data_IF_008832405816
#
_entry.id   IF_008832405816
#
_cell.length_a   1.000
_cell.length_b   1.000
_cell.length_c   1.000
_cell.angle_alpha   90.00
_cell.angle_beta   90.00
_cell.angle_gamma   90.00
#
_symmetry.space_group_name_H-M   'P 1'
#
loop_
_entity.id
_entity.type
_entity.pdbx_description
1 polymer ?
#
# COMPACT_ATOMS: atom_id res chain seq x y z
N UNK A 1 2.43 39.78 -1.00
CA UNK A 1 2.56 41.07 -1.03
C UNK A 1 2.37 42.30 -2.01
N UNK A 2 1.78 42.85 -2.25
CA UNK A 2 1.34 44.38 -2.91
C UNK A 2 3.11 45.28 -2.96
N UNK A 3 3.38 44.62 -3.67
CA UNK A 3 5.12 45.30 -4.24
C UNK A 3 4.63 47.29 -3.85
N UNK A 4 5.38 47.96 -3.39
CA UNK A 4 5.45 49.18 -3.56
C UNK A 4 4.29 49.80 -2.83
N UNK A 5 4.25 50.29 -1.60
CA UNK A 5 3.28 50.87 -0.47
C UNK A 5 3.75 51.53 0.13
N UNK A 6 3.08 52.98 0.14
CA UNK A 6 3.67 53.67 0.95
C UNK A 6 2.62 53.97 2.06
N UNK A 7 3.44 54.36 3.07
CA UNK A 7 2.44 55.15 4.37
C UNK A 7 1.78 56.86 3.99
N UNK A 8 0.66 56.58 4.09
CA UNK A 8 -0.41 57.86 4.08
C UNK A 8 -0.84 57.92 5.63
N UNK A 9 -0.98 59.23 5.75
CA UNK A 9 -1.53 59.36 7.06
C UNK A 9 -2.81 60.41 6.41
N UNK A 10 -4.26 59.67 6.49
CA UNK A 10 -5.47 60.02 5.89
C UNK A 10 -6.73 60.17 7.01
N UNK A 11 -6.94 61.16 7.49
CA UNK A 11 -7.69 61.53 8.66
C UNK A 11 -7.61 60.71 10.10
N UNK A 12 -6.02 60.92 10.43
CA UNK A 12 -5.68 60.26 11.73
C UNK A 12 -5.33 58.63 11.74
N UNK A 13 -5.75 57.97 10.65
CA UNK A 13 -5.32 56.55 10.64
C UNK A 13 -4.66 56.57 9.69
N UNK A 14 -3.38 55.25 9.87
CA UNK A 14 -2.25 55.01 9.15
C UNK A 14 -2.80 54.38 8.28
N UNK A 15 -2.93 54.92 6.36
CA UNK A 15 -3.61 53.81 5.35
C UNK A 15 -2.43 53.73 4.68
N UNK A 16 -2.02 52.59 4.41
CA UNK A 16 -0.62 51.90 3.27
C UNK A 16 -1.83 52.24 1.78
N UNK A 17 -1.29 52.82 1.14
CA UNK A 17 -1.28 53.52 -0.37
C UNK A 17 -0.51 52.99 -1.66
N UNK A 18 -0.95 52.49 -2.52
CA UNK A 18 0.07 51.90 -3.99
C UNK A 18 0.94 53.68 -4.05
N UNK A 19 2.31 53.53 -4.11
CA UNK A 19 2.85 54.14 -4.58
C UNK A 19 2.48 54.45 -6.40
N UNK A 20 2.94 55.46 -6.70
CA UNK A 20 2.39 55.70 -7.72
C UNK A 20 3.93 55.16 -8.79
N UNK A 21 3.77 54.90 -9.89
CA UNK A 21 5.04 54.29 -10.58
C UNK A 21 6.46 55.24 -10.52
N UNK A 22 6.21 56.46 -11.10
CA UNK A 22 6.88 57.51 -10.95
C UNK A 22 8.00 57.66 -9.86
N UNK A 23 7.08 56.93 -8.26
CA UNK A 23 8.07 57.71 -7.46
C UNK A 23 8.58 55.77 -6.69
N UNK A 24 8.46 54.87 -7.68
CA UNK A 24 9.31 53.58 -7.53
C UNK A 24 10.93 53.92 -7.71
N UNK A 25 11.51 53.33 -6.20
CA UNK A 25 13.17 53.39 -6.58
C UNK A 25 13.05 52.12 -7.38
N UNK A 26 14.71 52.10 -7.83
CA UNK A 26 14.99 51.37 -8.57
C UNK A 26 15.02 49.74 -8.59
N UNK A 27 14.90 49.71 -7.43
CA UNK A 27 14.56 48.08 -6.52
C UNK A 27 13.20 47.80 -6.69
N UNK A 28 12.41 48.39 -6.86
CA UNK A 28 10.83 48.53 -6.83
C UNK A 28 10.44 48.45 -8.04
N UNK A 29 11.37 48.96 -9.28
CA UNK A 29 10.57 49.15 -10.32
C UNK A 29 11.60 47.72 -11.32
N UNK A 30 12.90 47.17 -10.61
CA UNK A 30 13.36 45.92 -10.88
C UNK A 30 11.77 44.92 -10.43
N UNK A 31 11.30 44.88 -9.54
CA UNK A 31 10.61 43.48 -8.88
C UNK A 31 9.40 43.77 -9.65
N UNK A 32 8.99 44.83 -9.79
CA UNK A 32 7.48 45.12 -10.60
C UNK A 32 7.80 44.52 -11.77
N UNK A 33 9.11 44.53 -12.53
CA UNK A 33 9.39 43.80 -13.87
C UNK A 33 9.61 42.45 -13.95
N UNK A 34 9.69 41.96 -12.80
CA UNK A 34 9.88 40.31 -12.51
C UNK A 34 8.74 39.87 -12.30
N UNK A 35 7.79 40.40 -11.46
CA UNK A 35 6.19 40.02 -11.18
C UNK A 35 5.90 39.85 -12.77
N UNK A 36 6.02 41.22 -13.63
CA UNK A 36 5.09 41.18 -14.98
C UNK A 36 5.62 40.35 -15.77
N UNK A 37 6.76 39.83 -15.71
CA UNK A 37 7.80 38.67 -16.69
C UNK A 37 7.22 37.59 -16.18
N UNK A 38 6.81 37.06 -14.93
CA UNK A 38 6.33 35.95 -14.54
C UNK A 38 4.96 35.76 -14.73
N UNK A 39 4.22 36.96 -14.39
CA UNK A 39 2.75 36.94 -14.75
C UNK A 39 2.67 36.71 -16.51
N UNK A 40 3.45 37.25 -17.93
CA UNK A 40 3.31 37.27 -19.06
C UNK A 40 3.38 35.46 -19.19
N UNK A 41 4.42 34.82 -18.26
CA UNK A 41 4.85 33.00 -18.44
C UNK A 41 3.83 32.40 -18.04
N UNK A 42 2.99 32.82 -17.01
CA UNK A 42 1.85 31.99 -16.25
C UNK A 42 0.97 32.18 -17.18
N UNK A 43 0.36 33.09 -17.70
CA UNK A 43 -0.50 33.45 -18.52
C UNK A 43 -0.74 32.40 -19.96
N UNK A 44 0.51 32.69 -20.44
CA UNK A 44 1.13 32.04 -21.78
C UNK A 44 1.08 30.65 -21.51
N UNK A 45 1.25 30.06 -20.42
CA UNK A 45 1.22 28.49 -20.22
C UNK A 45 -0.02 27.71 -19.83
N UNK A 46 -1.13 28.50 -19.53
CA UNK A 46 -2.59 28.24 -19.05
C UNK A 46 -3.68 28.10 -20.10
N UNK A 47 -4.12 27.18 -19.92
CA UNK A 47 -5.28 26.75 -21.21
C UNK A 47 -6.16 27.83 -20.52
N UNK A 48 -7.08 27.75 -22.16
CA UNK A 48 -8.79 29.19 -21.49
C UNK A 48 -9.38 29.03 -20.61
N UNK A 49 -9.39 27.89 -19.70
CA UNK A 49 -10.65 27.23 -18.56
C UNK A 49 -9.98 27.85 -17.16
N UNK A 50 -8.46 27.65 -17.09
CA UNK A 50 -7.28 27.88 -15.69
C UNK A 50 -7.25 29.41 -15.95
N UNK A 51 -6.83 30.17 -17.27
CA UNK A 51 -6.69 31.74 -17.48
C UNK A 51 -8.29 32.58 -16.85
N UNK A 52 -9.49 31.70 -17.50
CA UNK A 52 -10.50 32.49 -16.89
C UNK A 52 -11.02 32.80 -15.33
N UNK A 53 -10.25 31.42 -14.52
CA UNK A 53 -10.22 31.97 -12.92
C UNK A 53 -9.71 32.42 -12.55
N UNK A 54 -8.24 33.05 -13.39
CA UNK A 54 -7.19 33.85 -12.81
C UNK A 54 -7.31 35.57 -13.12
N UNK A 55 -8.16 35.36 -14.26
CA UNK A 55 -7.77 36.88 -14.97
C UNK A 55 -7.72 37.94 -14.07
N UNK A 56 -8.18 37.46 -12.77
CA UNK A 56 -8.54 38.85 -11.98
C UNK A 56 -7.66 39.10 -11.10
N UNK A 57 -6.27 38.62 -10.96
CA UNK A 57 -5.19 38.20 -9.87
C UNK A 57 -4.62 39.30 -10.53
N UNK A 58 -3.70 40.22 -9.88
CA UNK A 58 -2.94 41.64 -9.80
C UNK A 58 -1.21 41.21 -9.59
N UNK A 59 -1.15 40.22 -8.96
CA UNK A 59 0.24 39.60 -9.10
C UNK A 59 0.82 38.41 -9.57
N UNK A 60 1.57 38.09 -10.08
CA UNK A 60 2.11 36.70 -9.77
C UNK A 60 2.15 35.59 -8.79
N UNK A 61 2.67 36.23 -7.79
CA UNK A 61 2.11 35.34 -6.36
C UNK A 61 0.53 35.02 -6.46
N UNK A 62 -0.33 35.91 -6.58
CA UNK A 62 -2.05 35.48 -6.62
C UNK A 62 -2.04 34.68 -7.51
N UNK A 63 -1.62 34.71 -8.86
CA UNK A 63 -1.70 33.66 -10.16
C UNK A 63 -1.66 32.57 -9.47
N UNK A 64 -0.42 32.49 -8.84
CA UNK A 64 0.36 31.22 -8.22
C UNK A 64 -0.17 30.59 -7.16
N UNK A 65 -0.67 31.66 -6.47
CA UNK A 65 -1.69 30.87 -5.18
C UNK A 65 -3.14 30.28 -5.59
N UNK A 66 -3.80 31.04 -6.47
CA UNK A 66 -4.89 30.78 -7.09
C UNK A 66 -4.78 29.48 -7.92
N UNK A 67 -3.52 29.27 -8.81
CA UNK A 67 -3.69 28.13 -9.13
C UNK A 67 -3.04 26.73 -8.38
N UNK A 68 -2.45 26.91 -7.24
CA UNK A 68 -2.50 25.98 -6.41
C UNK A 68 -3.82 25.59 -6.04
N UNK A 69 -4.72 26.35 -5.35
CA UNK A 69 -5.81 26.11 -5.16
C UNK A 69 -6.70 25.48 -5.82
N UNK A 70 -6.85 25.91 -7.45
CA UNK A 70 -7.65 25.26 -8.09
C UNK A 70 -7.03 23.98 -8.53
N UNK A 71 -6.15 23.64 -8.70
CA UNK A 71 -5.15 22.40 -8.58
C UNK A 71 -5.54 21.51 -7.71
N UNK A 72 -5.27 21.62 -6.58
CA UNK A 72 -5.18 20.98 -5.14
C UNK A 72 -6.52 21.04 -4.24
N UNK A 73 -7.18 22.19 -4.86
CA UNK A 73 -8.69 22.78 -3.86
C UNK A 73 -7.95 23.66 -2.72
N UNK A 74 -8.65 24.04 -2.28
CA UNK A 74 -9.21 24.87 -1.05
C UNK A 74 -8.20 24.29 0.22
N UNK A 75 -7.77 25.25 1.28
CA UNK A 75 -7.51 24.17 2.44
C UNK A 75 -8.78 23.19 3.27
N UNK A 76 -10.02 24.14 2.64
CA UNK A 76 -11.00 23.42 3.80
C UNK A 76 -10.88 22.02 2.78
N UNK A 77 -10.85 21.59 1.54
CA UNK A 77 -11.26 20.32 0.45
C UNK A 77 -10.07 19.77 0.50
N UNK A 78 -8.91 20.08 1.60
CA UNK A 78 -7.62 19.00 1.41
C UNK A 78 -7.87 18.75 3.18
N UNK A 79 -8.63 19.53 3.90
CA UNK A 79 -8.97 19.28 5.40
C UNK A 79 -10.46 18.01 5.47
N UNK A 80 -10.85 18.34 4.60
CA UNK A 80 -11.85 17.34 4.45
C UNK A 80 -11.60 16.17 3.62
N UNK A 81 -10.44 16.13 2.60
CA UNK A 81 -10.22 14.75 2.24
C UNK A 81 -9.38 14.04 3.24
N UNK A 82 -7.92 14.63 4.10
CA UNK A 82 -7.92 14.19 5.11
C UNK A 82 -8.17 13.69 6.27
N UNK A 83 -9.21 14.30 6.64
CA UNK A 83 -10.34 13.83 7.68
C UNK A 83 -11.25 12.46 7.16
N UNK A 84 -11.24 12.39 6.05
CA UNK A 84 -12.15 11.17 5.39
C UNK A 84 -11.23 9.93 5.36
N UNK A 85 -9.88 10.40 4.84
CA UNK A 85 -8.91 9.39 4.88
C UNK A 85 -8.45 9.17 6.27
N UNK A 86 -8.61 9.71 6.90
CA UNK A 86 -8.20 9.59 8.54
C UNK A 86 -9.47 8.85 9.36
N UNK A 87 -10.00 9.02 8.99
CA UNK A 87 -11.68 7.64 9.13
C UNK A 87 -11.73 6.71 9.22
N UNK A 88 -11.30 6.42 7.39
CA UNK A 88 -11.26 4.92 6.69
C UNK A 88 -9.82 4.54 7.25
N UNK A 89 -8.94 4.80 7.27
CA UNK A 89 -7.61 4.95 8.62
C UNK A 89 -8.03 3.60 9.52
N UNK A 90 -8.92 4.64 10.64
CA UNK A 90 -9.21 4.33 11.89
C UNK A 90 -10.51 3.26 11.83
N UNK A 91 -11.41 3.39 11.04
CA UNK A 91 -11.99 2.17 10.94
C UNK A 91 -11.72 0.93 10.20
N UNK A 92 -10.55 1.03 9.28
CA UNK A 92 -10.06 0.06 9.12
C UNK A 92 -9.86 -1.69 10.10
N UNK A 93 -10.54 -2.38 9.26
CA UNK A 93 -10.14 -3.98 10.22
C UNK A 93 -10.19 -4.92 8.77
N UNK A 94 -9.60 -5.85 9.38
CA UNK A 94 -9.30 -7.03 8.33
C UNK A 94 -11.71 -7.54 7.99
N UNK A 95 -11.44 -7.67 7.06
CA UNK A 95 -13.01 -8.00 6.82
C UNK A 95 -13.33 -9.66 6.62
N UNK A 96 -14.24 -10.40 6.96
CA UNK A 96 -14.74 -11.96 7.06
C UNK A 96 -14.40 -12.51 5.71
N UNK A 97 -13.23 -13.27 5.92
CA UNK A 97 -12.48 -14.14 4.58
C UNK A 97 -11.93 -13.53 3.81
N UNK A 98 -11.66 -12.35 4.05
CA UNK A 98 -10.11 -11.90 3.82
C UNK A 98 -8.59 -12.44 4.18
N UNK A 99 -8.07 -12.11 3.11
CA UNK A 99 -6.76 -12.71 2.92
C UNK A 99 -5.89 -11.92 3.35
N UNK A 100 -4.81 -12.18 4.45
CA UNK A 100 -4.24 -10.92 4.88
C UNK A 100 -3.49 -10.51 3.45
N UNK A 101 -3.05 -11.25 2.21
CA UNK A 101 -2.15 -10.04 1.41
C UNK A 101 -3.64 -9.03 0.66
N UNK A 102 -4.65 -9.09 0.68
CA UNK A 102 -5.88 -8.12 0.35
C UNK A 102 -5.74 -7.33 1.71
N UNK A 103 -5.71 -7.60 2.82
CA UNK A 103 -6.13 -6.44 3.72
C UNK A 103 -4.74 -5.56 3.72
N UNK A 104 -3.38 -6.21 3.88
CA UNK A 104 -1.99 -5.67 3.53
C UNK A 104 -2.11 -4.32 2.26
N UNK A 105 -2.83 -5.01 1.20
CA UNK A 105 -3.40 -4.00 -0.38
C UNK A 105 -4.04 -2.59 0.56
N UNK A 106 -5.10 -2.82 0.69
CA UNK A 106 -6.04 -2.08 1.69
C UNK A 106 -5.39 -1.43 2.33
N UNK A 107 -4.34 -1.61 3.60
CA UNK A 107 -3.76 -1.04 4.28
C UNK A 107 -2.66 0.04 3.99
N UNK A 108 -2.11 -0.58 2.66
CA UNK A 108 -1.19 0.56 2.10
C UNK A 108 -1.73 1.40 1.20
N UNK A 109 -2.65 1.18 1.11
CA UNK A 109 -3.38 2.43 -0.29
C UNK A 109 -3.93 3.42 0.58
N UNK A 110 -4.61 3.18 2.14
CA UNK A 110 -4.80 4.13 2.58
C UNK A 110 -3.75 4.88 3.47
N UNK A 111 -2.31 4.24 3.67
CA UNK A 111 -1.45 4.90 4.16
C UNK A 111 -0.88 5.76 3.53
N UNK A 112 -0.93 5.51 1.95
CA UNK A 112 -0.39 6.08 0.70
C UNK A 112 -1.23 7.31 0.83
N UNK A 113 -2.20 7.35 0.72
CA UNK A 113 -3.48 8.28 0.39
C UNK A 113 -2.77 9.65 1.63
N UNK A 114 -3.10 9.10 3.47
CA UNK A 114 -3.15 10.03 4.52
C UNK A 114 -1.06 10.50 3.94
N UNK A 115 -0.10 9.85 3.60
CA UNK A 115 1.21 10.71 3.70
C UNK A 115 0.69 11.59 2.66
N UNK A 116 0.04 11.27 1.07
CA UNK A 116 0.20 12.40 0.32
C UNK A 116 -0.99 13.55 1.01
N UNK A 117 -1.44 13.44 2.20
CA UNK A 117 -2.48 14.58 2.06
C UNK A 117 -1.90 15.40 3.90
N UNK A 118 -0.13 14.90 3.88
CA UNK A 118 0.83 15.35 4.69
C UNK A 118 0.32 14.42 6.17
N UNK A 119 -0.29 13.51 6.13
CA UNK A 119 0.14 13.16 7.78
C UNK A 119 0.65 11.49 7.65
N UNK A 120 1.80 11.38 7.85
CA UNK A 120 3.12 10.35 8.53
C UNK A 120 2.52 9.70 9.78
N UNK A 121 2.88 8.81 9.74
CA UNK A 121 2.77 7.59 11.23
C UNK A 121 3.70 6.86 11.12
N UNK A 122 4.31 6.82 12.18
CA UNK A 122 5.66 5.92 12.57
C UNK A 122 5.56 4.34 12.88
N UNK A 123 6.49 3.36 12.07
CA UNK A 123 6.16 2.18 12.22
C UNK A 123 5.76 1.54 13.48
N UNK A 124 6.47 2.30 14.32
CA UNK A 124 5.01 1.52 15.94
C UNK A 124 3.54 1.98 15.57
N UNK A 125 3.75 3.26 15.20
CA UNK A 125 1.74 3.65 15.12
C UNK A 125 1.17 2.69 13.93
N UNK A 126 1.52 2.31 13.06
CA UNK A 126 1.21 1.69 11.82
C UNK A 126 1.33 0.06 12.12
N UNK A 127 2.49 -0.78 12.92
CA UNK A 127 2.37 -1.65 13.58
C UNK A 127 0.86 -1.98 14.36
N UNK A 128 0.95 -1.12 15.57
CA UNK A 128 -0.08 -1.40 16.31
C UNK A 128 -1.39 -0.89 15.91
N UNK A 129 -1.86 -0.49 14.81
CA UNK A 129 -2.82 -0.12 13.99
C UNK A 129 -3.18 -1.93 13.52
N UNK A 130 -2.64 -2.28 12.45
CA UNK A 130 -2.43 -2.77 11.96
C UNK A 130 -3.02 -4.36 12.92
N UNK A 131 -2.00 -4.73 13.54
CA UNK A 131 -2.41 -6.07 15.18
C UNK A 131 -3.92 -5.42 15.45
N UNK A 132 -4.60 -4.08 15.93
CA UNK A 132 -5.63 -3.87 16.69
C UNK A 132 -6.81 -4.25 15.45
N UNK A 133 -6.79 -4.24 14.22
CA UNK A 133 -7.35 -4.16 12.85
C UNK A 133 -7.62 -5.79 12.70
N UNK A 134 -6.87 -6.51 13.09
CA UNK A 134 -7.10 -8.04 12.89
C UNK A 134 -8.20 -8.67 13.88
N UNK A 135 -8.29 -9.91 13.36
CA UNK A 135 -9.69 -10.63 14.07
C UNK A 135 -8.75 -10.80 15.08
N UNK A 136 -10.04 -11.33 16.41
CA UNK A 136 -9.56 -12.38 17.69
C UNK A 136 -8.84 -13.27 17.76
N UNK A 137 -8.96 -14.19 16.45
CA UNK A 137 -8.03 -15.07 16.28
C UNK A 137 -6.50 -15.09 16.17
N UNK A 138 -6.20 -13.92 15.73
CA UNK A 138 -4.87 -13.52 15.50
C UNK A 138 -4.30 -12.61 17.31
N UNK A 139 -4.62 -12.87 18.06
CA UNK A 139 -4.46 -12.35 19.19
C UNK A 139 -3.02 -12.68 20.21
N UNK A 140 -3.19 -14.11 19.61
CA UNK A 140 -2.14 -15.12 20.91
C UNK A 140 -0.52 -14.39 19.97
N UNK A 141 -0.62 -14.65 18.10
CA UNK A 141 0.24 -14.24 17.33
C UNK A 141 0.97 -12.70 17.64
N UNK A 142 -0.24 -11.91 17.49
CA UNK A 142 -0.20 -10.39 17.50
C UNK A 142 0.68 -10.05 18.90
N UNK A 143 0.16 -10.58 20.34
CA UNK A 143 1.06 -10.53 21.48
C UNK A 143 2.14 -11.15 21.69
N UNK A 144 2.22 -12.07 20.94
CA UNK A 144 3.98 -12.44 21.01
C UNK A 144 4.50 -11.95 19.94
N UNK A 145 4.56 -11.11 19.43
CA UNK A 145 5.09 -10.30 18.46
C UNK A 145 5.00 -8.78 18.97
N UNK A 146 4.11 -8.49 19.73
CA UNK A 146 4.63 -7.31 21.12
C UNK A 146 5.70 -7.04 22.05
N UNK A 147 5.70 -8.78 22.52
CA UNK A 147 6.78 -8.67 23.49
C UNK A 147 8.29 -9.18 23.05
N UNK A 148 8.14 -9.61 22.20
CA UNK A 148 9.50 -10.13 21.21
C UNK A 148 10.23 -9.16 20.12
N UNK A 149 9.18 -8.15 19.41
CA UNK A 149 9.74 -7.14 18.52
C UNK A 149 10.33 -5.75 19.62
N UNK A 150 11.20 -4.87 18.63
CA UNK A 150 11.25 -3.94 18.94
C UNK A 150 10.04 -3.16 17.50
N UNK A 151 8.83 -2.64 18.04
CA UNK A 151 7.96 -2.47 17.11
C UNK A 151 8.90 -1.08 16.59
N UNK A 152 9.07 -0.11 17.00
CA UNK A 152 10.01 1.44 16.33
C UNK A 152 10.90 0.89 15.11
N UNK A 153 11.75 0.12 14.84
CA UNK A 153 12.30 -0.86 13.97
C UNK A 153 11.63 -1.81 13.19
N UNK A 154 10.49 -2.37 13.75
CA UNK A 154 9.44 -3.30 12.73
C UNK A 154 9.32 -2.64 11.31
N UNK A 155 9.89 -2.71 10.19
CA UNK A 155 9.31 -2.28 8.79
C UNK A 155 7.61 -3.13 9.03
N UNK A 156 6.99 -2.05 8.00
CA UNK A 156 5.65 -2.71 7.63
C UNK A 156 5.67 -3.79 6.94
N UNK A 157 6.69 -4.06 5.95
CA UNK A 157 6.96 -5.44 5.08
C UNK A 157 7.34 -6.22 5.81
N UNK A 158 8.04 -6.26 6.67
CA UNK A 158 8.45 -7.62 7.56
C UNK A 158 7.34 -8.04 8.45
N UNK A 159 6.13 -7.40 9.10
CA UNK A 159 5.02 -7.26 9.75
C UNK A 159 4.32 -7.96 9.06
N UNK A 160 4.16 -7.71 7.85
CA UNK A 160 3.08 -8.20 6.79
C UNK A 160 3.76 -9.61 6.11
N UNK A 161 5.04 -10.08 5.87
CA UNK A 161 5.55 -11.26 5.83
C UNK A 161 5.33 -11.84 6.81
N UNK A 162 5.50 -11.68 8.22
CA UNK A 162 5.27 -12.12 9.54
C UNK A 162 4.04 -13.34 9.58
N UNK A 163 3.11 -12.08 9.32
CA UNK A 163 1.59 -12.31 9.39
C UNK A 163 1.09 -12.96 8.47
N UNK A 164 1.60 -13.19 6.66
CA UNK A 164 1.30 -13.94 5.92
C UNK A 164 1.60 -15.24 6.20
N UNK A 165 2.87 -15.69 6.41
CA UNK A 165 3.45 -16.75 7.10
C UNK A 165 2.44 -17.45 8.29
N UNK A 166 2.13 -16.80 9.02
CA UNK A 166 0.98 -16.74 10.15
C UNK A 166 -0.19 -17.69 9.23
N UNK A 167 -0.76 -16.70 8.47
CA UNK A 167 -2.27 -16.78 7.27
C UNK A 167 -1.60 -18.70 7.14
N UNK A 168 -0.49 -19.05 6.30
CA UNK A 168 -0.75 -20.23 6.11
C UNK A 168 -0.39 -21.17 6.80
N UNK A 169 0.19 -21.14 8.16
CA UNK A 169 0.30 -22.03 9.34
C UNK A 169 -1.39 -22.51 10.04
N UNK A 170 -1.85 -21.46 10.03
CA UNK A 170 -3.44 -21.94 10.13
C UNK A 170 -4.17 -22.39 8.92
N UNK A 171 -4.09 -22.23 7.68
CA UNK A 171 -4.51 -23.10 6.74
C UNK A 171 -3.99 -24.28 6.84
N UNK A 172 -2.80 -24.73 6.66
CA UNK A 172 -2.48 -26.43 6.85
C UNK A 172 -2.81 -26.81 8.42
N UNK A 173 -3.02 -25.80 9.29
CA UNK A 173 -3.75 -26.74 10.96
C UNK A 173 -5.37 -27.32 10.70
N UNK A 174 -5.83 -26.19 9.75
CA UNK A 174 -7.35 -26.46 9.56
C UNK A 174 -7.81 -27.73 8.98
N UNK A 175 -7.19 -27.85 7.77
CA UNK A 175 -6.96 -28.82 6.77
C UNK A 175 -6.83 -30.40 7.56
N UNK A 176 -5.93 -30.24 8.10
CA UNK A 176 -5.27 -30.97 9.00
C UNK A 176 -6.23 -31.56 10.37
N UNK A 177 -7.17 -32.81 9.92
CA UNK A 177 -8.52 -32.79 10.82
C UNK A 177 -7.84 -32.96 12.69
N UNK A 178 -9.13 -32.88 13.32
CA UNK A 178 -8.36 -32.87 14.83
C UNK A 178 -7.53 -33.97 14.97
N UNK A 179 -6.29 -34.33 14.94
CA UNK A 179 -5.66 -35.17 15.90
C UNK A 179 -6.40 -35.56 17.32
N UNK A 180 -7.15 -36.35 17.38
CA UNK A 180 -7.53 -36.77 18.66
C UNK A 180 -6.29 -37.21 19.68
N UNK A 181 -5.73 -35.84 20.17
CA UNK A 181 -5.21 -36.26 21.31
C UNK A 181 -5.59 -36.75 22.76
N UNK A 182 -6.31 -37.76 22.60
CA UNK A 182 -7.19 -37.63 23.75
C UNK A 182 -5.84 -37.79 25.15
N UNK A 183 -6.64 -37.17 26.41
CA UNK A 183 -5.50 -36.60 27.06
C UNK A 183 -5.48 -38.19 28.05
N UNK A 184 -4.42 -38.75 27.70
CA UNK A 184 -4.14 -39.99 28.86
C UNK A 184 -4.00 -39.33 30.06
N UNK A 185 -4.82 -40.09 30.85
CA UNK A 185 -5.36 -39.43 32.61
C UNK A 185 -4.65 -40.86 33.06
N UNK A 186 -4.09 -41.08 33.98
CA UNK A 186 -3.43 -42.17 34.81
C UNK A 186 -2.16 -42.57 34.71
N UNK A 187 -0.92 -42.43 35.35
CA UNK A 187 0.05 -42.96 36.08
C UNK A 187 -0.71 -43.32 37.48
N UNK A 188 -0.84 -45.13 37.19
CA UNK A 188 -0.71 -45.56 38.80
C UNK A 188 0.03 -46.83 38.15
N UNK A 189 1.22 -47.24 39.21
CA UNK A 189 1.79 -47.88 39.06
C UNK A 189 1.55 -49.47 39.19
N UNK A 190 1.73 -50.17 38.52
CA UNK A 190 2.22 -51.40 38.91
C UNK A 190 2.34 -52.75 37.27
N UNK A 191 4.15 -53.20 37.21
CA UNK A 191 4.12 -54.61 36.94
C UNK A 191 3.75 -55.36 35.39
N UNK A 192 5.29 -55.75 34.80
CA UNK A 192 5.07 -56.44 33.63
C UNK A 192 4.23 -57.41 33.31
N UNK A 193 4.31 -57.15 32.43
CA UNK A 193 4.83 -57.84 30.80
C UNK A 193 4.79 -57.93 29.64
N UNK A 194 5.57 -58.79 29.03
CA UNK A 194 5.93 -58.35 27.61
C UNK A 194 4.86 -59.09 26.76
N UNK A 195 4.69 -58.45 25.31
CA UNK A 195 4.17 -58.74 23.83
C UNK A 195 4.30 -57.63 22.76
N UNK A 196 5.50 -57.65 21.55
CA UNK A 196 5.41 -56.63 20.95
C UNK A 196 4.72 -57.72 19.74
N UNK A 197 4.56 -56.61 18.03
CA UNK A 197 5.16 -55.49 17.88
C UNK A 197 4.19 -54.57 16.94
N UNK A 198 4.76 -53.33 16.34
CA UNK A 198 4.49 -52.93 15.26
C UNK A 198 3.43 -52.03 14.90
N UNK A 199 2.95 -50.58 14.88
CA UNK A 199 3.52 -49.72 13.82
C UNK A 199 3.93 -48.62 14.54
N UNK A 200 5.34 -48.35 14.67
CA UNK A 200 6.23 -46.87 14.67
C UNK A 200 6.21 -46.28 13.79
N UNK A 201 5.31 -45.80 12.63
CA UNK A 201 5.86 -44.59 11.81
C UNK A 201 6.88 -43.98 12.20
N UNK A 202 8.02 -44.23 11.89
CA UNK A 202 9.61 -42.98 12.13
C UNK A 202 8.83 -41.60 12.71
N UNK A 203 9.66 -41.09 12.85
CA UNK A 203 9.17 -39.51 13.22
C UNK A 203 10.30 -39.02 12.03
N UNK A 204 11.10 -39.53 11.38
CA UNK A 204 11.54 -38.74 10.05
C UNK A 204 10.50 -39.37 8.78
N UNK A 205 9.46 -40.09 9.23
CA UNK A 205 8.25 -40.50 7.73
C UNK A 205 7.10 -39.18 8.35
N UNK A 206 6.99 -39.19 9.53
CA UNK A 206 6.18 -37.70 9.24
C UNK A 206 6.00 -36.83 9.02
N UNK A 207 8.08 -36.11 9.62
CA UNK A 207 8.39 -35.06 9.10
C UNK A 207 8.68 -35.06 7.55
N UNK A 208 8.59 -35.67 6.33
CA UNK A 208 9.07 -36.24 5.59
C UNK A 208 7.50 -35.89 4.64
N UNK A 209 6.44 -36.40 4.93
CA UNK A 209 5.00 -35.78 4.44
C UNK A 209 4.75 -34.29 4.95
N UNK A 210 5.02 -34.03 6.25
CA UNK A 210 4.45 -32.64 6.41
C UNK A 210 5.17 -32.01 5.66
N UNK A 211 6.75 -31.82 5.40
CA UNK A 211 7.31 -31.11 4.72
C UNK A 211 7.13 -30.97 3.02
N UNK A 212 6.39 -32.27 2.65
CA UNK A 212 6.28 -32.40 1.43
C UNK A 212 4.62 -31.73 1.04
N UNK A 213 3.57 -31.74 1.91
CA UNK A 213 2.34 -31.08 2.33
C UNK A 213 2.87 -29.74 2.05
N UNK A 214 3.99 -29.24 2.67
CA UNK A 214 4.53 -27.93 2.93
C UNK A 214 5.41 -27.04 1.85
N UNK A 215 6.10 -27.93 0.72
CA UNK A 215 6.29 -27.98 -0.19
C UNK A 215 5.55 -27.86 -0.99
N UNK A 216 4.26 -28.46 -1.02
CA UNK A 216 3.34 -28.78 -1.84
C UNK A 216 1.94 -27.36 -2.32
N UNK A 217 2.01 -27.05 -0.69
CA UNK A 217 0.91 -26.19 -0.56
C UNK A 217 2.08 -24.34 -0.43
N UNK A 218 2.90 -24.58 -0.45
CA UNK A 218 3.97 -23.36 -0.58
C UNK A 218 3.75 -22.82 -2.13
N UNK A 219 3.68 -23.67 -2.87
CA UNK A 219 3.45 -23.99 -3.82
C UNK A 219 2.32 -23.11 -4.55
N UNK A 220 1.46 -23.31 -4.32
CA UNK A 220 -0.03 -23.04 -4.45
C UNK A 220 -0.06 -22.00 -3.81
N UNK A 221 0.33 -21.26 -2.88
CA UNK A 221 0.77 -20.16 -2.25
C UNK A 221 1.13 -19.26 -3.25
N UNK A 222 2.18 -19.47 -3.68
CA UNK A 222 3.22 -18.88 -4.65
C UNK A 222 2.72 -18.40 -5.85
N UNK A 223 1.75 -19.52 -6.32
CA UNK A 223 1.01 -19.22 -7.66
C UNK A 223 -0.09 -17.96 -7.00
N UNK A 224 -0.67 -18.56 -5.98
CA UNK A 224 -1.69 -17.03 -5.94
C UNK A 224 -1.48 -16.15 -5.45
N UNK A 225 -0.20 -15.53 -4.51
CA UNK A 225 0.52 -14.07 -4.73
C UNK A 225 0.80 -13.65 -5.79
N UNK A 226 1.60 -14.68 -6.41
CA UNK A 226 2.58 -14.16 -7.86
C UNK A 226 1.39 -13.95 -9.18
N UNK A 227 0.06 -13.38 -8.95
CA UNK A 227 -0.43 -13.49 -10.76
C UNK A 227 -1.02 -12.15 -10.39
N UNK A 228 0.06 -11.08 -10.92
CA UNK A 228 -0.13 -10.03 -11.43
C UNK A 228 -0.81 -9.99 -12.64
N UNK A 229 -2.29 -9.63 -12.39
CA UNK A 229 -2.70 -9.66 -14.04
C UNK A 229 -2.59 -8.22 -14.81
N UNK A 230 -1.53 -8.33 -15.45
CA UNK A 230 -0.85 -7.65 -16.25
C UNK A 230 -1.70 -8.32 -17.89
N UNK A 231 -3.00 -7.13 -17.87
CA UNK A 231 -3.34 -6.99 -19.38
C UNK A 231 -2.51 -6.38 -20.42
N UNK A 232 -1.89 -6.63 -20.86
CA UNK A 232 -1.08 -5.88 -21.91
C UNK A 232 -1.84 -6.45 -23.24
N UNK A 233 -2.67 -6.20 -23.75
CA UNK A 233 -3.74 -6.01 -24.99
C UNK A 233 -2.04 -5.76 -25.94
N UNK A 234 -1.94 -7.30 -27.24
CA UNK A 234 -1.50 -7.01 -28.26
C UNK A 234 -2.38 -7.67 -29.05
N UNK A 235 -2.69 -6.96 -30.20
CA UNK A 235 -3.95 -7.34 -31.44
C UNK A 235 -2.83 -7.82 -32.55
N UNK A 236 -2.57 -9.17 -32.22
CA UNK A 236 -2.38 -9.53 -34.08
C UNK A 236 -2.78 -10.89 -34.42
N UNK A 237 -3.68 -10.66 -35.69
CA UNK A 237 -4.64 -11.72 -36.46
C UNK A 237 -3.28 -12.12 -37.28
N UNK A 238 -3.04 -13.41 -37.25
CA UNK A 238 -2.71 -13.95 -38.75
C UNK A 238 -2.98 -15.77 -38.34
N UNK A 239 -4.10 -16.18 -38.94
CA UNK A 239 -3.61 -17.46 -39.82
C UNK A 239 -3.29 -18.74 -39.26
N UNK A 240 -4.01 -19.93 -39.29
CA UNK A 240 -4.28 -20.82 -39.50
C UNK A 240 -2.89 -21.39 -39.88
N UNK A 241 -1.92 -22.55 -39.65
CA UNK A 241 -1.65 -23.15 -40.58
C UNK A 241 -0.93 -24.38 -39.39
N UNK A 242 -2.35 -25.40 -39.71
CA UNK A 242 -1.60 -26.98 -38.98
C UNK A 242 -0.93 -27.79 -39.19
N UNK A 243 0.04 -27.77 -38.42
CA UNK A 243 1.04 -28.94 -39.09
C UNK A 243 1.16 -29.88 -38.13
N UNK A 244 0.76 -30.75 -38.17
CA UNK A 244 0.76 -32.43 -37.52
C UNK A 244 2.22 -32.57 -37.82
N UNK A 245 3.16 -32.34 -36.33
CA UNK A 245 4.22 -33.35 -37.04
C UNK A 245 4.43 -34.06 -36.47
N UNK A 246 4.08 -35.50 -36.81
CA UNK A 246 4.54 -37.27 -36.13
C UNK A 246 5.73 -37.82 -36.28
N UNK A 247 6.13 -38.22 -35.26
CA UNK A 247 7.18 -39.15 -35.22
C UNK A 247 8.11 -40.09 -36.41
N UNK A 248 8.72 -39.29 -37.07
CA UNK A 248 9.20 -40.32 -38.10
C UNK A 248 9.63 -41.36 -38.01
N UNK A 249 9.85 -42.57 -36.92
CA UNK A 249 9.81 -43.73 -37.18
C UNK A 249 8.60 -44.80 -36.37
N UNK A 250 7.61 -44.09 -36.05
CA UNK A 250 6.44 -44.58 -35.60
C UNK A 250 4.68 -44.24 -36.20
N UNK A 251 5.16 -42.86 -36.55
CA UNK A 251 3.82 -41.96 -37.42
C UNK A 251 2.54 -41.38 -36.55
N UNK A 252 3.08 -41.77 -35.13
CA UNK A 252 2.35 -40.84 -34.16
C UNK A 252 2.83 -39.47 -33.84
N UNK A 253 1.74 -38.57 -33.21
CA UNK A 253 1.95 -37.28 -33.22
C UNK A 253 2.01 -37.08 -31.40
N UNK A 254 3.24 -35.97 -31.02
CA UNK A 254 3.37 -36.01 -30.07
C UNK A 254 4.36 -36.54 -29.06
N UNK A 255 5.16 -36.83 -29.80
CA UNK A 255 6.77 -37.14 -29.34
C UNK A 255 7.75 -37.13 -30.70
N UNK A 256 9.05 -36.65 -30.06
CA UNK A 256 10.14 -37.52 -30.94
C UNK A 256 11.24 -38.03 -30.31
N UNK A 257 11.83 -38.49 -31.62
CA UNK A 257 13.00 -40.15 -30.67
C UNK A 257 13.95 -38.90 -30.58
N UNK A 258 14.73 -39.60 -29.59
CA UNK A 258 15.61 -39.08 -29.38
C UNK A 258 17.69 -40.29 -30.08
N UNK A 259 18.06 -40.17 -30.53
CA UNK A 259 18.81 -41.16 -30.50
C UNK A 259 19.75 -41.76 -29.50
#
# INVERSE_FOLDING_TARGET
MKINIAFATTDGAPAYVEKRRHEYTNEEKKKANLDNVARDILYKTLDKNMFSKIKTCTTAKEIWEKLIQICEGNDETKENKLTVAQQKYESMKMKDGETMAKFDERFSAVVVELTSLGKEYSNRELALKVMRALPREWDVKTMAMRESKDLNKLEMHDLFANLKAYEFELETRSEAGPSTFEPTKELAATTSEQCSPSMSKSAEQLSNDAMSLFVKKFGKFMRKSYNPSFSYNNAHKSDKVTTDQNCFNCGRPGHFAAD
#
